data_IF_453940351252
#
_entry.id   IF_453940351252
#
_cell.length_a   1.000
_cell.length_b   1.000
_cell.length_c   1.000
_cell.angle_alpha   90.00
_cell.angle_beta   90.00
_cell.angle_gamma   90.00
#
_symmetry.space_group_name_H-M   'P 1'
#
loop_
_entity.id
_entity.type
_entity.pdbx_description
1 polymer ?
#
# COMPACT_ATOMS: atom_id res chain seq x y z
N UNK A 1 -9.85 8.71 7.96
CA UNK A 1 -8.82 7.58 7.32
C UNK A 1 -7.73 8.47 8.44
N UNK A 2 -7.04 7.82 9.20
CA UNK A 2 -5.98 7.98 9.83
C UNK A 2 -4.64 7.93 8.81
N UNK A 3 -3.69 9.12 9.25
CA UNK A 3 -2.56 9.59 8.41
C UNK A 3 -1.30 8.33 9.15
N UNK A 4 -0.45 7.45 8.74
CA UNK A 4 0.60 7.36 9.47
C UNK A 4 1.61 8.30 10.14
N UNK A 5 1.49 7.81 11.80
CA UNK A 5 2.17 8.49 12.54
C UNK A 5 4.12 8.84 12.60
N UNK A 6 4.08 7.57 12.16
CA UNK A 6 5.80 7.71 12.02
C UNK A 6 6.17 6.73 10.74
N UNK A 7 7.55 6.80 9.75
CA UNK A 7 7.86 5.72 9.13
C UNK A 7 8.09 3.92 9.67
N UNK A 8 7.96 4.54 11.34
CA UNK A 8 7.68 2.66 11.62
C UNK A 8 6.57 2.16 11.19
N UNK A 9 5.02 3.25 11.35
CA UNK A 9 4.10 2.35 11.17
C UNK A 9 4.06 2.11 9.86
N UNK A 10 4.42 3.17 8.95
CA UNK A 10 4.18 3.06 7.18
C UNK A 10 4.73 1.70 7.10
N UNK A 11 5.67 1.06 7.55
CA UNK A 11 6.99 0.24 7.23
C UNK A 11 6.15 -1.32 7.71
N UNK A 12 5.77 -1.04 9.16
CA UNK A 12 4.55 -1.78 9.10
C UNK A 12 3.64 -2.36 8.47
N UNK A 13 2.28 -1.49 7.93
CA UNK A 13 1.92 -1.66 7.20
C UNK A 13 2.18 -2.33 5.62
N UNK A 14 3.79 -1.69 5.30
CA UNK A 14 3.44 -1.98 4.21
C UNK A 14 4.03 -3.51 4.20
N UNK A 15 5.01 -3.94 5.50
CA UNK A 15 4.84 -5.99 5.63
C UNK A 15 3.81 -6.73 5.76
N UNK A 16 2.58 -5.95 6.30
CA UNK A 16 1.41 -6.66 6.19
C UNK A 16 0.91 -6.84 5.08
N UNK A 17 0.54 -5.78 4.14
CA UNK A 17 -0.07 -5.35 2.42
C UNK A 17 0.92 -6.72 1.91
N UNK A 18 2.53 -7.17 2.35
CA UNK A 18 3.07 -7.87 1.19
C UNK A 18 2.61 -9.42 1.40
N UNK A 19 2.16 -9.54 3.68
CA UNK A 19 2.29 -10.57 4.14
C UNK A 19 0.79 -11.03 3.76
N UNK A 20 -0.20 -10.15 3.36
CA UNK A 20 -1.63 -10.42 2.77
C UNK A 20 -1.51 -10.66 1.29
N UNK A 21 -0.52 -10.35 0.88
CA UNK A 21 -0.60 -10.62 -0.77
C UNK A 21 -0.93 -9.90 -1.29
N UNK A 22 -1.68 -8.51 -1.07
CA UNK A 22 -2.10 -7.27 -1.52
C UNK A 22 -1.02 -6.64 -2.75
N UNK A 23 0.05 -7.59 -2.36
CA UNK A 23 1.52 -6.33 -2.83
C UNK A 23 2.54 -7.47 -2.97
N UNK A 24 3.53 -7.00 -4.45
CA UNK A 24 4.86 -7.96 -4.32
C UNK A 24 5.85 -7.12 -3.72
N UNK A 25 5.77 -5.90 -3.89
CA UNK A 25 6.96 -5.08 -2.99
C UNK A 25 6.11 -4.29 -2.22
N UNK A 26 6.21 -4.04 -1.00
CA UNK A 26 6.05 -2.30 -0.67
C UNK A 26 6.89 -2.10 0.34
N UNK A 27 6.91 -0.80 0.32
CA UNK A 27 7.89 0.58 1.33
C UNK A 27 7.44 1.69 1.91
N UNK A 28 7.60 2.10 3.33
CA UNK A 28 7.39 2.80 3.63
C UNK A 28 8.12 4.06 2.62
N UNK A 29 7.59 5.43 2.35
CA UNK A 29 8.10 7.11 1.78
C UNK A 29 7.77 7.65 2.60
N UNK A 30 8.46 9.10 1.94
CA UNK A 30 7.65 10.38 1.90
C UNK A 30 7.29 11.08 0.68
N UNK A 31 6.03 11.53 0.35
CA UNK A 31 6.14 12.46 -0.72
C UNK A 31 6.13 13.58 -0.73
N UNK A 32 6.57 13.93 -2.20
CA UNK A 32 6.99 15.28 -2.35
C UNK A 32 6.34 16.66 -1.45
N UNK A 33 5.05 16.26 -0.89
CA UNK A 33 4.29 17.17 0.07
C UNK A 33 4.72 16.91 1.44
N UNK A 34 5.42 16.00 1.92
CA UNK A 34 6.07 16.01 3.06
C UNK A 34 4.87 15.19 3.91
N UNK A 35 3.95 14.34 2.98
CA UNK A 35 3.15 13.40 3.64
C UNK A 35 3.72 12.04 3.56
N UNK A 36 3.80 10.98 5.05
CA UNK A 36 4.16 9.74 5.03
C UNK A 36 2.86 8.91 4.16
N UNK A 37 3.49 7.53 2.88
CA UNK A 37 2.90 6.69 3.05
C UNK A 37 3.56 5.80 2.91
N UNK A 38 2.24 4.42 2.12
CA UNK A 38 3.20 3.28 1.66
C UNK A 38 2.76 3.24 -0.34
N UNK A 39 4.18 2.61 -0.54
CA UNK A 39 3.92 2.44 -2.04
C UNK A 39 4.48 1.49 -2.09
N UNK A 40 3.40 0.75 -2.99
CA UNK A 40 3.62 -0.61 -3.53
C UNK A 40 3.09 -0.90 -4.90
N UNK A 41 3.84 -2.19 -5.75
CA UNK A 41 3.64 -2.91 -6.16
C UNK A 41 2.60 -3.70 -6.20
N UNK A 42 1.28 -3.95 -7.31
CA UNK A 42 0.20 -5.10 -6.98
C UNK A 42 0.80 -6.07 -7.81
N UNK A 43 0.36 -7.08 -7.21
CA UNK A 43 0.59 -8.29 -8.10
C UNK A 43 -0.24 -8.18 -9.65
N UNK A 44 0.85 -9.02 -10.48
CA UNK A 44 0.58 -9.17 -11.76
C UNK A 44 -0.87 -9.68 -12.22
N UNK A 45 -1.19 -10.88 -11.24
CA UNK A 45 -2.47 -11.59 -11.25
C UNK A 45 -3.05 -11.76 -9.89
N UNK A 46 -3.56 -10.36 -9.46
CA UNK A 46 -4.40 -10.13 -8.38
C UNK A 46 -5.81 -11.36 -8.30
N UNK A 47 -5.04 -12.11 -7.83
CA UNK A 47 -6.31 -13.06 -6.56
C UNK A 47 -7.93 -12.52 -6.22
N UNK A 48 -7.80 -11.57 -5.34
CA UNK A 48 -8.80 -10.40 -4.98
C UNK A 48 -9.85 -9.79 -5.78
N UNK A 49 -11.22 -9.64 -4.82
CA UNK A 49 -12.26 -9.45 -5.40
C UNK A 49 -12.21 -7.94 -6.36
N UNK A 50 -13.34 -8.39 -7.13
CA UNK A 50 -13.97 -7.55 -8.21
C UNK A 50 -14.55 -5.80 -7.61
N UNK A 51 -14.27 -5.62 -6.86
CA UNK A 51 -14.63 -4.09 -5.71
C UNK A 51 -14.26 -3.11 -6.11
N UNK A 52 -13.05 -2.85 -6.83
CA UNK A 52 -12.19 -1.31 -6.57
C UNK A 52 -11.53 -1.12 -7.51
N UNK A 53 -11.98 -1.32 -8.85
CA UNK A 53 -10.98 -0.68 -10.23
C UNK A 53 -10.30 -1.61 -10.82
N UNK A 54 -10.60 -2.87 -11.02
CA UNK A 54 -10.14 -4.17 -11.51
C UNK A 54 -8.66 -3.55 -12.71
N UNK A 55 -8.31 -2.37 -13.08
CA UNK A 55 -7.56 -2.54 -14.01
C UNK A 55 -5.41 -2.01 -13.61
N UNK A 56 -5.35 -2.42 -12.19
CA UNK A 56 -4.24 -2.13 -11.33
C UNK A 56 -3.47 -3.25 -11.83
N UNK A 57 -3.19 -4.17 -12.12
CA UNK A 57 -2.54 -5.26 -12.16
C UNK A 57 -1.25 -4.46 -12.81
N UNK A 58 -0.06 -5.17 -11.77
CA UNK A 58 1.06 -4.87 -11.86
C UNK A 58 1.50 -2.84 -11.72
N UNK A 59 0.51 -2.62 -11.37
CA UNK A 59 0.54 -1.10 -11.13
C UNK A 59 1.68 -0.88 -9.92
N UNK A 60 1.99 0.17 -9.76
CA UNK A 60 2.29 0.95 -8.30
C UNK A 60 1.35 1.77 -7.95
N UNK A 61 0.94 1.89 -6.72
CA UNK A 61 0.17 2.56 -5.69
C UNK A 61 0.41 3.16 -5.01
N UNK A 62 -0.05 4.14 -4.27
CA UNK A 62 0.25 4.96 -2.88
C UNK A 62 -0.93 4.97 -1.90
N UNK A 63 -0.72 4.28 -0.85
CA UNK A 63 -1.68 4.32 0.24
C UNK A 63 -1.16 5.33 1.29
N UNK A 64 -1.69 5.87 1.84
CA UNK A 64 -1.84 7.08 2.53
C UNK A 64 -2.49 7.10 3.75
N UNK A 65 -3.24 6.01 4.19
CA UNK A 65 -3.97 5.98 5.34
C UNK A 65 -3.53 4.81 5.90
N UNK A 66 -3.47 4.54 7.25
CA UNK A 66 -2.70 3.59 8.38
C UNK A 66 -4.14 2.67 8.39
N UNK A 67 -5.65 2.41 7.73
CA UNK A 67 -6.82 2.19 7.99
C UNK A 67 -6.54 0.21 7.47
N UNK A 68 -6.42 -0.44 8.74
CA UNK A 68 -6.37 -1.45 8.86
C UNK A 68 -7.80 -2.25 7.81
N UNK A 69 -7.77 -2.30 6.31
CA UNK A 69 -9.09 -2.97 5.68
C UNK A 69 -8.51 -4.50 5.46
#
# INVERSE_FOLDING_TARGET
MAAFASFAEAEARAKTLMDEGYATVAHACLLVDGTLAVRLLRPMSATGSTGDGMNKAGAWDTVTDNAAT
#
